data_IF_280575303860
#
_entry.id   IF_280575303860
#
_cell.length_a   1.000
_cell.length_b   1.000
_cell.length_c   1.000
_cell.angle_alpha   90.00
_cell.angle_beta   90.00
_cell.angle_gamma   90.00
#
_symmetry.space_group_name_H-M   'P 1'
#
loop_
_entity.id
_entity.type
_entity.pdbx_description
1 polymer ?
#
# COMPACT_ATOMS: atom_id res chain seq x y z
N UNK A 1 -0.95 1.57 -22.03
CA UNK A 1 0.55 2.01 -22.01
C UNK A 1 0.55 3.46 -21.83
N UNK A 2 -0.06 3.84 -20.79
CA UNK A 2 -0.01 5.46 -19.91
C UNK A 2 1.53 6.23 -19.82
N UNK A 3 2.51 6.45 -20.65
CA UNK A 3 3.75 6.55 -20.30
C UNK A 3 3.99 7.57 -19.46
N UNK A 4 4.18 8.08 -18.55
CA UNK A 4 4.48 9.41 -17.69
C UNK A 4 6.20 9.90 -17.34
N UNK A 5 6.27 11.02 -17.61
CA UNK A 5 8.04 11.58 -17.37
C UNK A 5 7.69 11.94 -16.13
N UNK A 6 8.71 10.80 -14.86
CA UNK A 6 8.98 11.47 -13.42
C UNK A 6 9.85 12.98 -14.27
N UNK A 7 9.56 13.86 -12.92
CA UNK A 7 10.57 15.10 -13.73
C UNK A 7 10.68 15.71 -11.64
N UNK A 8 11.74 16.35 -11.78
CA UNK A 8 12.63 16.73 -10.33
C UNK A 8 11.96 18.08 -9.90
N UNK A 9 12.36 18.55 -9.40
CA UNK A 9 11.70 20.26 -8.58
C UNK A 9 12.24 20.93 -9.23
N UNK A 10 13.12 20.56 -10.22
CA UNK A 10 13.78 21.43 -11.16
C UNK A 10 13.42 21.78 -12.88
N UNK A 11 12.58 20.58 -12.84
CA UNK A 11 12.45 20.47 -14.04
C UNK A 11 13.31 19.18 -14.61
N UNK A 12 13.93 18.61 -14.03
CA UNK A 12 14.70 17.74 -15.17
C UNK A 12 14.14 15.96 -14.74
N UNK A 13 14.37 15.39 -16.03
CA UNK A 13 13.77 13.99 -16.30
C UNK A 13 14.62 13.50 -15.69
N UNK A 14 13.78 12.69 -14.42
CA UNK A 14 14.16 11.66 -13.74
C UNK A 14 14.29 10.27 -14.39
N UNK A 15 12.94 10.31 -14.99
CA UNK A 15 12.47 8.57 -15.43
C UNK A 15 11.24 8.46 -16.38
N UNK A 16 11.16 7.52 -16.79
CA UNK A 16 9.76 7.00 -17.55
C UNK A 16 9.48 6.16 -16.72
N UNK A 17 7.72 6.46 -16.20
CA UNK A 17 6.92 5.23 -15.53
C UNK A 17 5.71 4.98 -16.36
N UNK A 18 5.05 3.59 -16.45
CA UNK A 18 4.69 3.12 -16.93
C UNK A 18 3.32 2.93 -15.75
N UNK A 19 2.03 4.20 -15.63
CA UNK A 19 1.33 3.90 -14.40
C UNK A 19 0.43 2.70 -14.85
N UNK A 20 0.08 1.76 -15.87
CA UNK A 20 -0.89 1.10 -15.91
C UNK A 20 -0.32 -0.20 -15.22
N UNK A 21 1.06 -0.45 -15.61
CA UNK A 21 1.34 -1.26 -14.90
C UNK A 21 1.92 -1.33 -13.54
N UNK A 22 2.39 0.20 -12.76
CA UNK A 22 2.21 0.73 -11.42
C UNK A 22 0.56 -0.14 -10.82
N UNK A 23 -0.42 0.37 -11.31
CA UNK A 23 -1.45 0.32 -10.82
C UNK A 23 -1.66 -1.66 -11.12
N UNK A 24 -1.48 -2.08 -12.09
CA UNK A 24 -2.02 -3.32 -12.22
C UNK A 24 -1.16 -4.03 -10.97
N UNK A 25 0.06 -3.85 -10.91
CA UNK A 25 1.14 -4.54 -9.95
C UNK A 25 0.20 -4.11 -8.33
N UNK A 26 0.75 -2.95 -8.62
CA UNK A 26 -0.18 -2.75 -6.71
C UNK A 26 -1.27 -3.39 -6.67
N UNK A 27 -2.07 -3.67 -7.38
CA UNK A 27 -3.21 -4.28 -7.13
C UNK A 27 -2.76 -5.49 -6.75
N UNK A 28 -2.36 -5.92 -7.70
CA UNK A 28 -1.63 -7.80 -6.99
C UNK A 28 -0.73 -7.48 -5.59
N UNK A 29 -0.06 -7.12 -5.26
CA UNK A 29 0.57 -6.90 -4.07
C UNK A 29 -0.48 -6.43 -3.27
N UNK A 30 -0.97 -5.19 -3.22
CA UNK A 30 -2.22 -5.35 -2.06
C UNK A 30 -2.72 -6.39 -1.57
N UNK A 31 -3.34 -7.17 -2.93
CA UNK A 31 -4.33 -8.03 -2.09
C UNK A 31 -3.50 -9.60 -1.82
N UNK A 32 -2.54 -9.75 -2.55
CA UNK A 32 -1.24 -10.86 -1.53
C UNK A 32 -0.98 -10.30 -0.30
N UNK A 33 -0.72 -8.88 0.06
CA UNK A 33 -0.10 -8.43 1.24
C UNK A 33 -1.68 -8.58 2.40
N UNK A 34 -2.87 -8.26 2.10
CA UNK A 34 -3.76 -8.94 2.99
C UNK A 34 -4.44 -10.02 3.11
N UNK A 35 -4.08 -10.88 2.39
CA UNK A 35 -4.13 -12.52 2.43
C UNK A 35 -3.48 -13.17 3.31
N UNK A 36 -2.18 -12.60 3.14
CA UNK A 36 -0.87 -13.07 4.24
C UNK A 36 -0.94 -12.27 5.28
N UNK A 37 -1.75 -11.62 5.80
CA UNK A 37 -1.75 -10.34 6.93
C UNK A 37 -1.48 -10.79 8.26
N UNK A 38 -1.44 -12.74 8.36
CA UNK A 38 -0.93 -12.92 9.65
C UNK A 38 -0.11 -13.80 9.52
N UNK A 39 0.69 -14.13 8.20
CA UNK A 39 1.97 -14.21 7.96
C UNK A 39 3.36 -13.59 7.65
N UNK A 40 3.95 -12.99 8.58
CA UNK A 40 5.33 -12.09 8.51
C UNK A 40 6.46 -12.87 7.33
N UNK A 41 6.40 -14.15 7.82
CA UNK A 41 7.06 -14.68 6.62
C UNK A 41 6.98 -14.44 4.80
N UNK A 42 5.46 -14.64 4.42
CA UNK A 42 4.91 -14.81 3.21
C UNK A 42 4.72 -13.29 3.08
N UNK A 43 4.39 -12.39 3.59
CA UNK A 43 4.63 -10.66 3.54
C UNK A 43 5.86 -10.54 3.02
N UNK A 44 7.44 -11.11 4.10
CA UNK A 44 8.51 -10.74 3.46
C UNK A 44 9.01 -10.96 2.33
N UNK A 45 8.43 -12.14 1.63
CA UNK A 45 8.95 -13.15 0.56
C UNK A 45 8.11 -12.18 -0.47
N UNK A 46 6.70 -11.96 -0.47
CA UNK A 46 6.54 -11.30 -1.28
C UNK A 46 6.77 -9.91 -2.11
N UNK A 47 7.48 -9.58 -0.97
CA UNK A 47 7.81 -8.19 -0.72
C UNK A 47 9.03 -8.00 -1.40
N UNK A 48 10.09 -8.90 -0.95
CA UNK A 48 11.16 -9.57 -1.85
C UNK A 48 11.03 -9.83 -3.39
N UNK A 49 10.36 -10.90 -3.61
CA UNK A 49 10.16 -10.70 -5.33
C UNK A 49 9.45 -10.17 -5.85
N UNK A 50 8.66 -8.99 -5.09
CA UNK A 50 8.05 -7.10 -5.93
C UNK A 50 9.14 -6.73 -6.09
N UNK A 51 10.21 -6.67 -4.65
CA UNK A 51 11.17 -5.86 -4.94
C UNK A 51 12.48 -6.06 -6.12
N UNK A 52 12.62 -7.40 -6.11
CA UNK A 52 13.45 -8.16 -7.03
C UNK A 52 12.99 -7.85 -8.66
N UNK A 53 11.98 -8.12 -9.04
CA UNK A 53 11.02 -8.20 -10.90
C UNK A 53 11.07 -6.61 -10.98
N UNK A 54 10.51 -5.88 -9.66
CA UNK A 54 10.40 -4.50 -9.75
C UNK A 54 11.94 -3.28 -10.33
N UNK A 55 12.68 -3.93 -9.49
CA UNK A 55 13.68 -3.11 -8.88
C UNK A 55 13.06 -2.05 -7.76
N UNK A 56 14.59 -1.25 -7.16
CA UNK A 56 13.88 -0.55 -5.91
C UNK A 56 13.01 0.75 -6.59
N UNK A 57 13.79 1.65 -7.23
CA UNK A 57 13.15 2.46 -8.02
C UNK A 57 11.23 2.18 -8.55
N UNK A 58 10.87 1.20 -9.07
CA UNK A 58 9.41 1.30 -9.43
C UNK A 58 9.36 0.39 -8.47
N UNK A 59 9.66 -0.15 -7.44
CA UNK A 59 9.00 -1.17 -6.05
C UNK A 59 8.25 0.44 -4.87
N UNK A 60 9.11 1.60 -5.41
CA UNK A 60 8.40 2.52 -4.36
C UNK A 60 6.72 2.84 -4.62
N UNK A 61 6.98 3.16 -5.65
CA UNK A 61 5.91 3.63 -6.48
C UNK A 61 4.40 2.53 -6.44
N UNK A 62 4.76 1.06 -6.74
CA UNK A 62 4.17 -0.31 -6.77
C UNK A 62 3.70 0.21 -4.71
N UNK A 63 4.66 -0.21 -4.00
CA UNK A 63 3.88 -0.43 -3.10
C UNK A 63 3.29 0.55 -2.36
N UNK A 64 3.63 2.10 -2.59
CA UNK A 64 3.00 3.55 -2.52
C UNK A 64 1.39 2.79 -2.49
N UNK A 65 1.20 2.71 -4.45
CA UNK A 65 0.07 2.47 -4.51
C UNK A 65 -1.18 1.15 -3.82
N UNK A 66 0.01 0.11 -3.85
CA UNK A 66 -0.95 -0.54 -3.09
C UNK A 66 -1.36 -0.90 -1.74
N UNK A 67 -0.40 0.23 -1.03
CA UNK A 67 -0.99 0.82 0.69
C UNK A 67 -2.65 1.41 -0.04
N UNK A 68 -2.69 2.55 -0.96
CA UNK A 68 -3.83 2.85 -1.24
C UNK A 68 -5.10 2.03 -1.60
N UNK A 69 -4.35 0.65 -2.50
CA UNK A 69 -5.92 -0.76 -2.86
C UNK A 69 -5.92 -1.05 -1.34
N UNK A 70 -5.15 -1.41 -0.68
CA UNK A 70 -5.31 -1.97 0.28
C UNK A 70 -6.58 -0.94 1.62
N UNK A 71 -6.01 0.44 1.56
CA UNK A 71 -7.14 0.86 2.62
C UNK A 71 -8.39 0.92 2.10
N UNK A 72 -8.79 1.37 0.25
CA UNK A 72 -9.67 1.65 -0.41
C UNK A 72 -10.98 0.51 -0.88
N UNK A 73 -9.95 -0.88 -0.99
CA UNK A 73 -10.61 -2.30 -0.93
C UNK A 73 -10.21 -3.27 -0.29
N UNK A 74 -10.15 -2.80 0.85
CA UNK A 74 -9.67 -3.59 2.03
C UNK A 74 -10.44 -3.29 3.52
N UNK A 75 -9.48 -2.34 3.43
CA UNK A 75 -9.98 -1.70 4.85
C UNK A 75 -11.31 -1.01 4.99
N UNK A 76 -12.08 -0.10 3.89
CA UNK A 76 -12.90 0.52 3.82
C UNK A 76 -14.10 -0.62 4.13
N UNK A 77 -14.50 -1.16 2.94
CA UNK A 77 -15.07 -2.79 3.52
C UNK A 77 -15.18 -3.31 4.59
N UNK A 78 -14.20 -3.52 4.99
CA UNK A 78 -13.80 -4.14 6.73
C UNK A 78 -14.49 -3.10 7.88
N UNK A 79 -14.27 -2.01 7.66
CA UNK A 79 -15.01 -0.84 8.59
C UNK A 79 -16.71 -0.66 8.13
N UNK A 80 -16.84 -1.05 6.56
CA UNK A 80 -18.60 -1.07 6.99
C UNK A 80 -19.27 -2.23 7.34
N UNK A 81 -18.12 -3.61 7.61
CA UNK A 81 -19.05 -4.49 8.44
C UNK A 81 -18.58 -4.29 9.37
N UNK A 82 -17.73 -3.55 10.20
CA UNK A 82 -17.31 -3.55 11.78
C UNK A 82 -18.74 -2.21 12.15
N UNK A 83 -19.46 -1.52 11.38
CA UNK A 83 -20.25 -0.32 11.55
C UNK A 83 -21.51 -1.20 11.89
N UNK A 84 -21.91 -2.24 10.73
CA UNK A 84 -22.91 -3.01 10.50
C UNK A 84 -22.94 -4.09 11.74
N UNK A 85 -21.91 -4.41 11.93
CA UNK A 85 -21.67 -5.54 13.17
C UNK A 85 -21.94 -4.48 14.60
N UNK A 86 -21.94 -3.29 14.68
CA UNK A 86 -22.29 -2.29 15.78
C UNK A 86 -20.58 -2.17 17.15
N UNK A 87 -19.74 -2.37 15.75
CA UNK A 87 -18.14 -2.51 16.41
C UNK A 87 -17.50 -1.12 15.97
N UNK A 88 -18.10 -0.65 15.05
CA UNK A 88 -16.98 0.73 14.12
C UNK A 88 -16.44 1.44 15.10
N UNK A 89 -17.48 1.98 15.72
CA UNK A 89 -16.83 3.12 16.95
C UNK A 89 -15.58 2.40 17.53
N UNK A 90 -14.94 1.34 18.12
CA UNK A 90 -14.29 0.66 18.82
C UNK A 90 -13.43 0.44 17.69
N UNK A 91 -13.15 -0.38 16.67
CA UNK A 91 -12.02 -0.02 15.64
C UNK A 91 -11.68 1.04 15.41
N UNK A 92 -12.40 2.02 14.70
CA UNK A 92 -11.82 3.64 14.47
C UNK A 92 -10.87 3.69 15.54
N UNK A 93 -11.69 4.19 16.87
CA UNK A 93 -10.85 4.13 18.30
C UNK A 93 -9.63 3.60 17.92
N UNK A 94 -9.33 2.45 17.82
CA UNK A 94 -8.38 1.68 18.28
C UNK A 94 -6.95 2.26 16.55
N UNK A 95 -7.76 1.85 15.39
CA UNK A 95 -6.54 2.64 14.35
C UNK A 95 -6.25 4.05 15.25
N UNK A 96 -6.88 4.91 15.41
CA UNK A 96 -6.27 6.47 15.84
C UNK A 96 -5.74 6.48 16.95
N UNK A 97 -5.82 5.33 18.06
CA UNK A 97 -4.94 4.88 18.91
C UNK A 97 -3.52 4.38 18.53
N UNK A 98 -3.52 3.78 17.39
CA UNK A 98 -2.36 2.97 16.89
C UNK A 98 -1.76 3.70 16.44
N UNK A 99 -2.45 4.65 15.46
CA UNK A 99 -1.58 5.78 14.72
C UNK A 99 -0.94 6.87 15.63
N UNK A 100 -1.38 7.26 16.38
CA UNK A 100 -0.74 7.80 17.64
C UNK A 100 0.43 7.06 18.03
N UNK A 101 0.29 6.33 18.85
CA UNK A 101 1.62 5.42 19.32
C UNK A 101 2.78 5.43 18.33
N UNK A 102 1.80 5.30 17.12
CA UNK A 102 3.35 4.94 15.83
C UNK A 102 4.02 5.92 15.57
N UNK A 103 3.50 7.25 15.62
CA UNK A 103 4.39 8.55 15.74
C UNK A 103 5.03 9.02 17.25
N UNK A 104 4.60 8.40 17.80
CA UNK A 104 4.96 8.73 19.06
C UNK A 104 6.35 7.86 19.36
N UNK A 105 6.44 7.01 18.70
CA UNK A 105 7.62 5.54 18.81
C UNK A 105 8.51 6.25 17.30
N UNK A 106 8.46 6.28 16.39
CA UNK A 106 9.32 6.90 15.55
C UNK A 106 9.60 8.06 15.31
N UNK A 107 9.29 9.56 16.41
CA UNK A 107 9.86 10.79 16.74
C UNK A 107 10.86 10.62 17.65
#
# INVERSE_FOLDING_TARGET
MSAHFLVGDDGEPLGVVDIDVIQARATVLGFELATFHDDPPEIDRVMAEALTELGPEAFGYVAAAALRHVVENVVNPLMDVADAAGVGDSVHAGLVAAARHAREVLS
#
